data_IF_935646757938
#
_entry.id   IF_935646757938
#
_cell.length_a   1.000
_cell.length_b   1.000
_cell.length_c   1.000
_cell.angle_alpha   90.00
_cell.angle_beta   90.00
_cell.angle_gamma   90.00
#
_symmetry.space_group_name_H-M   'P 1'
#
loop_
_entity.id
_entity.type
_entity.pdbx_description
1 polymer ?
#
# COMPACT_ATOMS: atom_id res chain seq x y z
N UNK A 1 -11.55 18.61 3.05
CA UNK A 1 -11.83 18.30 4.77
C UNK A 1 -10.07 17.00 4.28
N UNK A 2 -9.87 16.52 5.89
CA UNK A 2 -8.74 15.68 5.47
C UNK A 2 -8.73 14.90 4.76
N UNK A 3 -7.84 13.45 4.27
CA UNK A 3 -8.20 12.47 3.73
C UNK A 3 -7.75 11.22 4.77
N UNK A 4 -8.53 10.61 5.12
CA UNK A 4 -8.56 9.50 6.33
C UNK A 4 -8.05 8.24 5.23
N UNK A 5 -6.78 8.06 5.76
CA UNK A 5 -6.14 6.89 5.16
C UNK A 5 -5.67 5.99 6.50
N UNK A 6 -6.78 4.67 6.05
CA UNK A 6 -6.57 3.31 6.86
C UNK A 6 -5.33 2.65 6.70
N UNK A 7 -4.72 2.25 7.65
CA UNK A 7 -3.57 1.21 7.35
C UNK A 7 -3.12 -0.33 7.98
N UNK A 8 -3.25 -1.31 6.83
CA UNK A 8 -3.03 -2.41 7.66
C UNK A 8 -1.38 -2.89 7.68
N UNK A 9 -0.53 -3.22 8.26
CA UNK A 9 0.52 -4.50 8.33
C UNK A 9 0.20 -5.88 8.75
N UNK A 10 0.65 -6.69 8.22
CA UNK A 10 0.73 -8.02 8.34
C UNK A 10 2.03 -8.34 8.28
N UNK A 11 2.81 -9.22 9.22
CA UNK A 11 3.68 -9.33 9.30
C UNK A 11 4.05 -10.91 9.18
N UNK A 12 4.94 -10.94 8.07
CA UNK A 12 5.26 -11.91 7.79
C UNK A 12 6.40 -13.08 8.62
N UNK A 13 7.53 -11.91 9.07
CA UNK A 13 8.47 -12.65 9.26
C UNK A 13 9.48 -11.57 10.16
N UNK A 14 9.71 -11.95 11.49
CA UNK A 14 10.78 -10.88 12.70
C UNK A 14 12.23 -11.93 12.29
N UNK A 15 13.03 -11.43 11.78
CA UNK A 15 14.36 -12.07 11.72
C UNK A 15 15.45 -11.78 13.10
N UNK A 16 16.36 -11.01 11.94
CA UNK A 16 17.73 -10.47 12.22
C UNK A 16 17.96 -9.39 14.03
N UNK A 17 17.23 -10.06 14.82
CA UNK A 17 17.57 -9.11 16.25
C UNK A 17 19.03 -8.90 16.20
N UNK A 18 19.50 -7.49 16.04
CA UNK A 18 20.59 -7.68 16.64
C UNK A 18 20.64 -6.89 17.93
N UNK A 19 21.09 -7.72 18.87
CA UNK A 19 20.72 -6.55 20.35
C UNK A 19 21.90 -6.08 20.59
N UNK A 20 22.79 -5.75 19.93
CA UNK A 20 24.35 -5.02 20.14
C UNK A 20 23.50 -3.56 19.59
N UNK A 21 23.32 -3.90 18.34
CA UNK A 21 22.49 -2.52 17.72
C UNK A 21 21.22 -2.08 17.83
N UNK A 22 20.58 -3.08 18.61
CA UNK A 22 19.26 -2.87 18.82
C UNK A 22 18.39 -2.81 17.52
N UNK A 23 18.73 -3.51 16.30
CA UNK A 23 17.87 -3.80 15.15
C UNK A 23 17.21 -5.20 14.59
N UNK A 24 16.52 -4.88 14.39
CA UNK A 24 15.48 -6.03 13.55
C UNK A 24 15.01 -6.11 11.56
N UNK A 25 14.80 -6.82 11.30
CA UNK A 25 14.71 -7.02 10.23
C UNK A 25 12.91 -7.27 10.25
N UNK A 26 12.33 -6.61 9.23
CA UNK A 26 10.81 -6.93 9.11
C UNK A 26 9.86 -7.28 7.53
N UNK A 27 9.40 -8.75 7.76
CA UNK A 27 8.98 -9.04 6.55
C UNK A 27 7.53 -9.01 6.83
N UNK A 28 6.78 -7.84 5.51
CA UNK A 28 5.39 -7.61 5.89
C UNK A 28 4.69 -7.35 4.77
N UNK A 29 3.23 -7.50 4.44
CA UNK A 29 2.39 -6.67 3.81
C UNK A 29 1.97 -5.68 4.25
N UNK A 30 2.43 -4.61 3.52
CA UNK A 30 1.79 -3.39 4.14
C UNK A 30 0.50 -3.02 2.88
N UNK A 31 -0.56 -2.39 3.53
CA UNK A 31 -2.06 -2.31 2.85
C UNK A 31 -2.44 -0.83 3.53
N UNK A 32 -2.60 -0.16 2.85
CA UNK A 32 -3.49 1.64 2.62
C UNK A 32 -4.66 1.30 2.03
N UNK A 33 -5.99 2.19 2.64
CA UNK A 33 -6.94 2.03 2.24
C UNK A 33 -7.63 4.21 2.53
N UNK A 34 -7.83 4.51 1.24
CA UNK A 34 -8.15 6.20 1.67
C UNK A 34 -9.55 5.80 0.28
N UNK A 35 -10.25 7.07 0.45
CA UNK A 35 -11.23 7.68 -0.42
C UNK A 35 -10.87 8.92 -1.63
N UNK A 36 -10.89 8.27 -2.71
CA UNK A 36 -10.69 9.48 -3.40
C UNK A 36 -11.44 9.80 -4.37
N UNK A 37 -12.58 10.72 -4.05
CA UNK A 37 -13.99 10.90 -5.12
C UNK A 37 -13.83 11.23 -6.69
N UNK A 38 -12.65 11.64 -6.99
CA UNK A 38 -12.32 12.37 -8.01
C UNK A 38 -11.96 11.02 -9.10
N UNK A 39 -11.31 9.36 -8.48
CA UNK A 39 -11.81 7.78 -8.92
C UNK A 39 -12.92 7.55 -9.08
N UNK A 40 -13.94 8.23 -8.70
CA UNK A 40 -15.06 7.58 -8.75
C UNK A 40 -16.05 7.47 -9.95
N UNK A 41 -16.31 6.11 -10.39
CA UNK A 41 -17.02 6.13 -11.98
C UNK A 41 -18.55 5.22 -11.58
N UNK A 42 -19.10 5.58 -12.70
CA UNK A 42 -20.16 4.69 -12.98
C UNK A 42 -20.26 3.42 -12.72
N UNK A 43 -20.65 2.64 -11.88
CA UNK A 43 -20.82 0.83 -12.10
C UNK A 43 -21.75 0.57 -13.17
N UNK A 44 -20.71 -0.75 -13.84
CA UNK A 44 -21.65 -1.25 -14.79
C UNK A 44 -22.05 -2.80 -14.17
N UNK A 45 -23.04 -2.98 -14.81
CA UNK A 45 -23.52 -4.88 -14.46
C UNK A 45 -22.31 -5.29 -14.20
N UNK A 46 -22.00 -5.95 -13.46
CA UNK A 46 -20.82 -6.87 -13.33
C UNK A 46 -19.40 -6.32 -12.71
N UNK A 47 -19.41 -5.41 -12.75
CA UNK A 47 -18.11 -4.03 -12.69
C UNK A 47 -18.32 -2.83 -11.79
N UNK A 48 -17.68 -3.45 -10.15
CA UNK A 48 -17.87 -2.52 -9.51
C UNK A 48 -16.48 -2.45 -8.44
N UNK A 49 -15.34 -2.84 -9.31
CA UNK A 49 -14.31 -2.71 -8.71
C UNK A 49 -13.30 -2.46 -10.13
N UNK A 50 -12.02 -1.53 -10.04
CA UNK A 50 -10.75 -2.06 -10.76
C UNK A 50 -9.70 -3.11 -10.38
N UNK A 51 -9.09 -3.36 -10.72
CA UNK A 51 -8.08 -4.28 -10.22
C UNK A 51 -6.75 -3.76 -11.18
N UNK A 52 -6.01 -3.03 -10.61
CA UNK A 52 -4.49 -2.36 -11.88
C UNK A 52 -3.30 -2.62 -10.83
N UNK A 53 -2.11 -2.62 -12.04
CA UNK A 53 -0.98 -2.35 -11.88
C UNK A 53 -0.43 -1.57 -11.11
N UNK A 54 0.72 -1.50 -10.83
CA UNK A 54 1.47 -0.81 -9.67
C UNK A 54 1.83 0.70 -10.49
N UNK A 55 2.01 0.68 -11.88
CA UNK A 55 2.04 1.30 -12.85
C UNK A 55 0.91 3.05 -12.81
N UNK A 56 -0.27 2.18 -12.44
CA UNK A 56 -1.50 3.72 -12.21
C UNK A 56 -1.51 4.46 -10.80
N UNK A 57 -0.27 3.58 -9.41
CA UNK A 57 -0.11 4.65 -8.16
C UNK A 57 0.99 5.83 -9.03
N UNK A 58 1.39 5.86 -10.32
CA UNK A 58 2.34 6.79 -10.54
C UNK A 58 1.72 8.11 -11.67
N UNK A 59 0.03 7.33 -11.68
CA UNK A 59 -1.19 8.60 -12.32
C UNK A 59 -1.71 8.94 -11.45
N UNK A 60 -1.72 8.81 -9.99
CA UNK A 60 -3.07 9.24 -9.24
C UNK A 60 -1.86 9.51 -7.68
N UNK A 61 -3.08 10.48 -7.40
CA UNK A 61 -2.86 11.03 -5.84
C UNK A 61 -2.12 9.64 -4.67
N UNK A 62 -1.18 9.31 -3.90
CA UNK A 62 -1.35 8.26 -3.09
C UNK A 62 -0.76 8.94 -1.71
N UNK A 63 -0.89 8.17 -0.37
CA UNK A 63 -0.54 8.67 0.28
C UNK A 63 1.18 8.72 0.42
N UNK A 64 2.24 9.80 1.10
CA UNK A 64 3.50 9.78 1.39
C UNK A 64 3.81 9.51 2.65
N UNK A 65 3.47 7.92 2.79
CA UNK A 65 3.60 7.12 3.96
C UNK A 65 5.23 6.92 4.44
N UNK A 66 5.81 7.32 5.34
CA UNK A 66 7.51 6.88 5.59
C UNK A 66 7.54 6.44 7.11
N UNK A 67 8.28 5.18 7.51
CA UNK A 67 8.73 5.17 8.86
C UNK A 67 9.97 5.95 9.45
N UNK A 68 9.03 6.79 10.43
CA UNK A 68 10.10 7.54 10.91
C UNK A 68 11.36 7.25 11.93
N UNK A 69 11.08 5.61 12.24
CA UNK A 69 12.52 5.46 13.09
C UNK A 69 13.23 4.23 12.21
N UNK A 70 12.50 4.29 11.13
CA UNK A 70 13.21 3.69 10.63
C UNK A 70 14.78 3.66 10.22
N UNK A 71 16.13 3.05 10.42
CA UNK A 71 17.47 2.66 9.85
C UNK A 71 17.79 2.52 8.62
N UNK A 72 17.15 1.89 8.39
CA UNK A 72 16.60 1.06 6.53
C UNK A 72 15.46 0.52 6.01
N UNK A 73 14.70 1.01 5.24
CA UNK A 73 13.80 0.19 4.76
C UNK A 73 13.87 -0.32 3.10
N UNK A 74 14.03 -1.84 2.57
CA UNK A 74 14.35 -1.60 1.82
C UNK A 74 12.62 -2.36 0.98
N UNK A 75 11.89 -1.40 0.00
CA UNK A 75 10.97 -2.07 -0.73
C UNK A 75 11.33 -2.85 -1.33
N UNK A 76 10.80 -4.30 -1.63
CA UNK A 76 11.77 -5.68 -1.71
C UNK A 76 11.65 -5.12 -3.57
N UNK A 77 12.80 -4.76 -3.88
CA UNK A 77 13.16 -4.54 -5.72
C UNK A 77 12.95 -5.85 -6.33
N UNK A 78 12.98 -6.75 -5.62
CA UNK A 78 13.31 -8.17 -5.91
C UNK A 78 11.96 -8.75 -7.11
N UNK A 79 12.40 -8.69 -7.99
CA UNK A 79 11.68 -9.14 -9.43
C UNK A 79 9.84 -8.53 -10.09
N UNK A 80 9.57 -7.65 -9.29
CA UNK A 80 8.28 -6.55 -9.66
C UNK A 80 7.83 -5.98 -8.52
N UNK A 81 7.71 -4.68 -8.38
CA UNK A 81 6.87 -4.27 -7.85
C UNK A 81 5.73 -5.13 -7.56
N UNK A 82 5.39 -6.07 -6.18
CA UNK A 82 4.34 -6.60 -6.18
C UNK A 82 2.87 -5.59 -5.55
N UNK A 83 2.40 -4.73 -6.40
CA UNK A 83 1.97 -3.34 -6.11
C UNK A 83 0.36 -3.91 -6.79
N UNK A 84 -0.91 -3.82 -6.35
CA UNK A 84 -2.13 -3.66 -7.20
C UNK A 84 -2.73 -2.78 -6.03
N UNK A 85 -3.56 -2.23 -7.26
CA UNK A 85 -4.48 -1.04 -6.47
C UNK A 85 -5.89 -1.13 -7.15
N UNK A 86 -6.63 -1.54 -5.91
CA UNK A 86 -8.19 -1.91 -6.38
C UNK A 86 -9.00 -0.45 -5.99
N UNK A 87 -9.85 0.07 -6.91
CA UNK A 87 -10.51 0.85 -6.63
C UNK A 87 -11.84 0.64 -7.69
N UNK A 88 -13.03 1.16 -6.10
CA UNK A 88 -14.04 0.63 -6.29
C UNK A 88 -15.03 2.25 -6.82
N UNK A 89 -16.04 1.53 -7.97
CA UNK A 89 -17.10 2.69 -8.17
C UNK A 89 -17.32 4.06 -7.23
N UNK A 90 -17.09 3.68 -5.94
CA UNK A 90 -17.34 4.87 -4.95
C UNK A 90 -15.90 5.60 -4.78
N UNK A 91 -15.24 5.31 -5.49
CA UNK A 91 -13.83 5.76 -5.26
C UNK A 91 -12.97 5.58 -4.32
N UNK A 92 -13.23 4.76 -3.74
CA UNK A 92 -12.50 3.78 -2.11
C UNK A 92 -11.25 3.12 -3.09
N UNK A 93 -10.13 3.23 -2.30
CA UNK A 93 -8.83 3.42 -3.32
C UNK A 93 -8.17 2.02 -2.17
N UNK A 94 -7.54 0.97 -2.41
CA UNK A 94 -7.21 -0.14 -1.63
C UNK A 94 -5.48 -0.40 -1.78
N UNK A 95 -4.57 0.09 -1.59
CA UNK A 95 -3.50 -0.31 -2.13
C UNK A 95 -2.78 -1.48 -1.44
N UNK A 96 -2.16 -2.52 -1.66
CA UNK A 96 -1.91 -3.73 -1.12
C UNK A 96 0.13 -3.35 -1.80
N UNK A 97 0.82 -3.76 -0.96
CA UNK A 97 2.40 -3.50 -1.17
C UNK A 97 2.76 -4.86 -0.34
N UNK A 98 3.83 -5.59 -1.25
CA UNK A 98 4.99 -6.95 -0.59
C UNK A 98 5.88 -6.89 -0.97
#
# INVERSE_FOLDING_TARGET
PPVNVGVTMYILSISSVNEVQMDFTLDFYFRQSWKDDRLAFVARPGVDSLTVGAEVADLIWVPDTFFANEKTAYFHQATTPNTFLRINSKGEVFRSMS
#
